data_IF_936887909431
#
_entry.id   IF_936887909431
#
_cell.length_a   1.000
_cell.length_b   1.000
_cell.length_c   1.000
_cell.angle_alpha   90.00
_cell.angle_beta   90.00
_cell.angle_gamma   90.00
#
_symmetry.space_group_name_H-M   'P 1'
#
loop_
_entity.id
_entity.type
_entity.pdbx_description
1 polymer ?
#
# COMPACT_ATOMS: atom_id res chain seq x y z
N UNK A 1 -3.92 -2.08 -12.89
CA UNK A 1 -2.37 -2.00 -12.96
C UNK A 1 -2.08 -4.00 -13.26
N UNK A 2 -0.98 -4.47 -14.25
CA UNK A 2 -0.62 -5.45 -14.70
C UNK A 2 -0.02 -6.30 -12.97
N UNK A 3 -0.76 -7.21 -13.02
CA UNK A 3 0.05 -8.07 -11.93
C UNK A 3 1.07 -8.64 -11.61
N UNK A 4 1.95 -8.83 -13.08
CA UNK A 4 3.19 -9.00 -12.55
C UNK A 4 4.10 -7.88 -12.22
N UNK A 5 3.38 -6.37 -12.57
CA UNK A 5 4.52 -5.24 -12.10
C UNK A 5 4.29 -5.36 -10.36
N UNK A 6 3.25 -5.81 -9.92
CA UNK A 6 2.76 -5.27 -8.53
C UNK A 6 3.90 -6.82 -7.94
N UNK A 7 3.81 -7.95 -8.91
CA UNK A 7 4.89 -8.70 -8.20
C UNK A 7 6.13 -8.89 -8.28
N UNK A 8 6.99 -7.79 -9.43
CA UNK A 8 8.27 -7.62 -9.60
C UNK A 8 8.18 -6.37 -8.36
N UNK A 9 7.68 -5.48 -7.71
CA UNK A 9 7.82 -4.55 -6.93
C UNK A 9 8.07 -5.04 -5.36
N UNK A 10 7.24 -6.28 -5.11
CA UNK A 10 7.12 -7.29 -4.29
C UNK A 10 8.49 -7.83 -3.96
N UNK A 11 8.41 -8.20 -5.25
CA UNK A 11 9.57 -9.11 -5.26
C UNK A 11 11.41 -9.21 -5.01
N UNK A 12 11.33 -8.20 -5.43
CA UNK A 12 12.82 -7.32 -5.62
C UNK A 12 12.73 -7.03 -3.56
N UNK A 13 11.93 -6.72 -3.56
CA UNK A 13 12.14 -6.05 -1.80
C UNK A 13 12.16 -7.36 -0.71
N UNK A 14 11.32 -8.51 -0.83
CA UNK A 14 11.84 -9.39 0.32
C UNK A 14 10.72 -8.88 1.59
N UNK A 15 9.79 -8.21 1.27
CA UNK A 15 9.09 -7.92 2.29
C UNK A 15 7.82 -8.09 3.29
N UNK A 16 8.27 -8.84 4.27
CA UNK A 16 6.74 -9.57 5.06
C UNK A 16 5.72 -8.63 4.71
N UNK A 17 5.75 -7.20 4.52
CA UNK A 17 4.76 -6.63 4.17
C UNK A 17 4.26 -6.32 2.76
N UNK A 18 2.93 -5.79 2.21
CA UNK A 18 2.92 -5.40 1.14
C UNK A 18 1.74 -4.36 0.58
N UNK A 19 1.54 -3.65 -0.09
CA UNK A 19 0.56 -2.79 -0.23
C UNK A 19 -0.87 -3.24 -1.11
N UNK A 20 -1.61 -3.63 -0.34
CA UNK A 20 -2.81 -4.47 -1.32
C UNK A 20 -3.48 -3.24 -2.06
N UNK A 21 -4.08 -2.43 -1.68
CA UNK A 21 -4.52 -1.41 -2.48
C UNK A 21 -4.84 0.20 -2.13
N UNK A 22 -4.90 0.96 -2.26
CA UNK A 22 -5.34 3.05 -2.24
C UNK A 22 -6.98 3.04 -2.47
N UNK A 23 -7.02 3.61 -1.59
CA UNK A 23 -8.36 4.57 -1.66
C UNK A 23 -8.04 6.32 -1.86
N UNK A 24 -8.36 7.01 -2.57
CA UNK A 24 -8.58 7.98 -2.48
C UNK A 24 -9.59 8.43 -1.69
N UNK A 25 -9.44 9.28 -0.44
CA UNK A 25 -10.51 10.25 0.22
C UNK A 25 -11.07 11.44 -0.12
N UNK A 26 -11.89 11.98 -0.43
CA UNK A 26 -12.67 13.47 -0.47
C UNK A 26 -12.03 14.67 -0.25
N UNK A 27 -10.93 14.52 1.08
CA UNK A 27 -10.02 15.35 1.17
C UNK A 27 -8.44 15.55 0.28
N UNK A 28 -8.93 14.53 -1.04
CA UNK A 28 -7.16 14.33 -1.12
C UNK A 28 -6.39 13.66 -0.92
N UNK A 29 -6.53 12.81 0.67
CA UNK A 29 -6.09 12.00 1.45
C UNK A 29 -5.73 10.66 0.43
N UNK A 30 -4.59 9.99 0.88
CA UNK A 30 -5.20 8.30 0.89
C UNK A 30 -4.93 7.42 1.70
N UNK A 31 -5.81 6.46 1.74
CA UNK A 31 -5.73 5.28 2.52
C UNK A 31 -5.24 4.27 1.86
N UNK A 32 -4.76 3.73 2.81
CA UNK A 32 -3.52 2.61 2.17
C UNK A 32 -3.77 1.17 3.46
N UNK A 33 -3.70 0.23 2.23
CA UNK A 33 -4.71 -1.10 3.17
C UNK A 33 -2.83 -1.80 2.78
N UNK A 34 -2.86 -2.06 3.98
CA UNK A 34 -1.02 -2.89 4.27
C UNK A 34 -1.28 -4.22 4.74
N UNK A 35 -0.93 -5.26 3.66
CA UNK A 35 -1.52 -7.00 4.21
C UNK A 35 -0.07 -7.27 4.90
N UNK A 36 0.18 -8.34 6.44
CA UNK A 36 0.95 -8.98 6.74
C UNK A 36 1.07 -10.19 5.99
N UNK A 37 2.28 -10.91 5.07
CA UNK A 37 2.46 -12.04 4.85
C UNK A 37 2.03 -13.28 5.77
N UNK A 38 2.54 -12.98 7.04
CA UNK A 38 2.75 -14.16 7.86
C UNK A 38 1.09 -14.13 8.62
N UNK A 39 0.22 -13.15 8.40
CA UNK A 39 -0.84 -12.79 9.20
C UNK A 39 -1.96 -12.38 8.16
N UNK A 40 -2.11 -13.00 6.88
CA UNK A 40 -3.09 -11.94 5.91
C UNK A 40 -4.70 -11.87 6.04
N UNK A 41 -5.62 -12.88 7.01
CA UNK A 41 -6.42 -12.06 7.26
C UNK A 41 -6.76 -10.88 8.27
N UNK A 42 -5.61 -10.34 8.46
CA UNK A 42 -5.80 -8.85 9.26
C UNK A 42 -5.34 -7.83 8.62
N UNK A 43 -5.54 -7.20 7.45
CA UNK A 43 -5.13 -6.27 6.48
C UNK A 43 -5.14 -4.81 8.13
N UNK A 44 -4.12 -4.31 7.57
CA UNK A 44 -3.86 -3.05 8.60
C UNK A 44 -4.01 -1.91 7.58
N UNK A 45 -4.94 -0.78 7.80
CA UNK A 45 -5.00 0.82 7.28
C UNK A 45 -4.16 1.59 7.20
N UNK A 46 -4.06 2.41 6.96
CA UNK A 46 -2.81 3.49 7.25
C UNK A 46 -3.42 4.69 6.60
N UNK A 47 -3.20 5.98 7.03
CA UNK A 47 -3.40 6.99 6.42
C UNK A 47 -2.05 7.91 5.79
N UNK A 48 -1.69 8.62 4.24
CA UNK A 48 -1.03 8.30 3.24
C UNK A 48 0.01 10.08 4.42
N UNK A 49 -0.59 10.50 4.16
CA UNK A 49 -0.45 12.35 5.37
C UNK A 49 0.10 11.77 6.60
N UNK A 50 0.03 10.34 7.04
CA UNK A 50 0.33 10.69 8.47
C UNK A 50 1.47 9.42 8.40
N UNK A 51 2.06 8.94 7.22
CA UNK A 51 3.21 7.87 7.55
C UNK A 51 4.27 8.38 7.98
N UNK A 52 5.14 9.46 7.99
CA UNK A 52 5.98 9.81 8.42
C UNK A 52 5.53 10.08 10.31
N UNK A 53 4.77 10.44 10.85
CA UNK A 53 4.49 10.09 12.13
C UNK A 53 4.14 8.76 12.94
N UNK A 54 4.28 7.60 11.69
CA UNK A 54 4.42 6.11 12.30
C UNK A 54 5.86 5.86 13.02
N UNK A 55 6.08 4.80 14.09
CA UNK A 55 6.90 4.58 14.55
C UNK A 55 7.92 4.11 13.50
N UNK A 56 9.33 3.99 13.70
CA UNK A 56 10.09 3.40 12.77
C UNK A 56 10.01 1.59 12.90
N UNK A 57 9.26 1.14 11.70
CA UNK A 57 8.78 -0.11 11.80
C UNK A 57 8.82 -0.51 9.85
N UNK A 58 9.20 -1.86 9.26
CA UNK A 58 8.70 -2.09 8.45
C UNK A 58 7.88 -1.91 7.51
N UNK A 59 6.71 -1.72 7.76
CA UNK A 59 5.20 -0.89 7.69
C UNK A 59 5.74 0.50 7.28
N UNK A 60 6.36 1.68 7.98
CA UNK A 60 7.18 2.59 7.94
C UNK A 60 7.75 2.84 6.75
N UNK A 61 8.85 2.00 6.56
CA UNK A 61 9.96 2.02 5.09
C UNK A 61 9.40 1.58 4.27
N UNK A 62 8.69 0.25 4.10
CA UNK A 62 7.50 0.39 2.59
C UNK A 62 6.82 1.48 2.23
N UNK A 63 6.00 2.14 3.00
CA UNK A 63 4.97 3.16 3.15
C UNK A 63 6.16 4.13 2.01
N UNK A 64 6.98 4.40 2.92
CA UNK A 64 8.13 5.68 2.69
C UNK A 64 8.83 5.45 1.19
N UNK A 65 9.18 3.92 0.83
CA UNK A 65 9.88 3.30 0.00
C UNK A 65 8.77 3.67 -1.27
N UNK A 66 7.58 3.30 -1.45
CA UNK A 66 6.49 3.59 -1.74
C UNK A 66 5.61 4.69 -2.05
N UNK A 67 6.09 5.85 -0.97
CA UNK A 67 5.33 6.97 -1.51
C UNK A 67 5.37 7.83 -2.84
N UNK A 68 5.85 7.89 -3.10
CA UNK A 68 5.71 8.60 -5.37
C UNK A 68 4.85 7.28 -5.74
N UNK A 69 4.78 6.33 -5.64
CA UNK A 69 3.31 5.19 -6.19
C UNK A 69 2.13 5.28 -5.92
N UNK A 70 2.08 5.57 -4.39
CA UNK A 70 0.97 5.52 -3.18
C UNK A 70 -0.05 6.87 -3.96
N UNK A 71 1.01 8.27 -3.98
CA UNK A 71 0.55 9.31 -4.54
C UNK A 71 0.04 9.84 -5.67
N UNK A 72 1.05 8.69 -6.98
CA UNK A 72 0.30 9.12 -8.31
C UNK A 72 -0.73 7.81 -8.73
N UNK A 73 -1.29 7.43 -7.07
CA UNK A 73 -2.46 6.57 -7.20
C UNK A 73 -2.07 4.74 -8.04
N UNK A 74 -0.77 4.67 -8.06
CA UNK A 74 -0.43 3.49 -8.68
C UNK A 74 -1.25 2.26 -7.71
N UNK A 75 -1.60 2.52 -6.64
CA UNK A 75 -2.26 1.03 -6.29
C UNK A 75 -3.21 1.28 -5.87
N UNK A 76 -4.19 2.33 -6.52
CA UNK A 76 -5.72 2.42 -6.53
C UNK A 76 -6.48 1.58 -7.08
N UNK A 77 -7.35 1.05 -6.37
CA UNK A 77 -8.45 -0.07 -6.84
C UNK A 77 -9.05 0.04 -7.99
N UNK A 78 -8.67 0.12 -8.95
CA UNK A 78 -9.55 0.94 -9.88
C UNK A 78 -10.97 0.53 -9.80
N UNK A 79 -12.27 1.43 -10.24
CA UNK A 79 -13.80 1.38 -9.72
C UNK A 79 -14.42 -0.21 -10.83
N UNK A 80 -13.58 -1.36 -11.19
CA UNK A 80 -14.47 -2.41 -12.06
C UNK A 80 -13.96 -3.46 -11.14
N UNK A 81 -14.30 -3.78 -9.65
CA UNK A 81 -13.78 -5.33 -9.13
C UNK A 81 -14.72 -5.33 -8.51
N UNK A 82 -16.02 -4.88 -9.05
CA UNK A 82 -17.44 -5.42 -8.54
C UNK A 82 -17.99 -5.80 -9.80
N UNK A 83 -17.66 -7.59 -10.35
CA UNK A 83 -17.90 -8.44 -10.61
C UNK A 83 -18.76 -10.03 -10.19
#
# INVERSE_FOLDING_TARGET
MDLKKKLLLEYICHSRFFIECTYLMADGDRQIVVVDQENPRFPTTYIHSKVFSLPNTPVKELLLRHEGLISDGTYDESPLSLN
#
